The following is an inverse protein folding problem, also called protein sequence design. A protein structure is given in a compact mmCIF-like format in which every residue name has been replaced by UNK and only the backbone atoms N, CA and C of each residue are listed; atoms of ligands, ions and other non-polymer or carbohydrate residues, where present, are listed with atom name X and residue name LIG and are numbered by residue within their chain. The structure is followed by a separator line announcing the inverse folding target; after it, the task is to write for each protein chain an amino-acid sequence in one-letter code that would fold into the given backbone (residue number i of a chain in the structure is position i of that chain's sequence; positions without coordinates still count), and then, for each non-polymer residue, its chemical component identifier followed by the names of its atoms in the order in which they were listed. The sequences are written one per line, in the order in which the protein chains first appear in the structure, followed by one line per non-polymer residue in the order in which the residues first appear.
data_IF_776842491320
#
_entry.id   IF_776842491320
#
_cell.length_a   1.000
_cell.length_b   1.000
_cell.length_c   1.000
_cell.angle_alpha   90.00
_cell.angle_beta   90.00
_cell.angle_gamma   90.00
#
_symmetry.space_group_name_H-M   'P 1'
#
loop_
_entity.id
_entity.type
_entity.pdbx_description
1 polymer ?
#
# COMPACT_ATOMS: atom_id res chain seq x y z
N UNK A 1 48.86 -0.24 -26.02
CA UNK A 1 48.54 -1.45 -25.69
C UNK A 1 48.49 -1.96 -24.56
N UNK A 2 49.80 -1.55 -23.37
CA UNK A 2 50.02 -2.23 -22.15
C UNK A 2 48.95 -0.99 -21.22
N UNK A 3 48.34 0.04 -21.41
CA UNK A 3 47.31 0.89 -20.53
C UNK A 3 45.70 -0.31 -21.28
N UNK A 4 45.73 -0.61 -22.13
CA UNK A 4 44.40 -1.13 -22.76
C UNK A 4 44.31 -2.92 -21.99
N UNK A 5 45.47 -2.93 -21.62
CA UNK A 5 45.55 -4.47 -21.15
C UNK A 5 44.97 -4.27 -19.75
N UNK A 6 45.92 -3.43 -18.82
CA UNK A 6 45.76 -2.97 -17.41
C UNK A 6 44.39 -2.98 -17.54
N UNK A 7 43.20 -1.69 -17.96
CA UNK A 7 42.15 -1.80 -17.98
C UNK A 7 41.18 -2.66 -18.15
N UNK A 8 41.23 -4.01 -19.10
CA UNK A 8 40.98 -5.07 -19.03
C UNK A 8 41.37 -6.24 -17.89
N UNK A 9 42.51 -6.19 -17.28
CA UNK A 9 42.77 -6.50 -16.56
C UNK A 9 42.10 -6.09 -15.10
N UNK A 10 42.07 -4.68 -14.63
CA UNK A 10 41.21 -4.03 -13.90
C UNK A 10 40.23 -4.85 -13.62
N UNK A 11 39.48 -4.74 -14.70
CA UNK A 11 38.00 -5.40 -15.24
C UNK A 11 37.66 -6.71 -14.55
N UNK A 12 38.38 -7.71 -14.62
CA UNK A 12 38.64 -8.57 -14.16
C UNK A 12 38.09 -9.61 -15.25
N UNK A 13 38.11 -9.07 -16.30
CA UNK A 13 38.20 -10.31 -17.45
C UNK A 13 39.40 -11.38 -17.23
N UNK A 14 38.80 -12.32 -17.58
CA UNK A 14 39.63 -13.99 -17.72
C UNK A 14 40.49 -13.58 -19.13
N UNK A 15 42.02 -14.26 -19.33
CA UNK A 15 43.34 -14.09 -20.28
C UNK A 15 42.43 -14.44 -21.52
N UNK A 16 41.72 -15.23 -22.10
CA UNK A 16 40.77 -15.31 -22.76
C UNK A 16 39.46 -14.15 -23.24
N UNK A 17 39.49 -13.79 -22.53
CA UNK A 17 38.38 -12.19 -22.69
C UNK A 17 38.85 -11.62 -23.41
N UNK A 18 40.19 -11.12 -22.39
CA UNK A 18 41.19 -9.65 -22.57
C UNK A 18 41.77 -9.94 -24.17
N UNK A 19 42.35 -11.39 -24.27
CA UNK A 19 42.68 -11.00 -26.61
C UNK A 19 41.85 -11.36 -26.88
N UNK A 20 40.01 -11.62 -26.74
CA UNK A 20 39.19 -11.29 -27.47
C UNK A 20 38.98 -9.41 -27.77
N UNK A 21 38.72 -9.00 -26.32
CA UNK A 21 38.73 -7.69 -26.48
C UNK A 21 39.69 -7.17 -27.12
N UNK A 22 40.90 -7.09 -27.14
CA UNK A 22 41.98 -6.77 -27.80
C UNK A 22 42.00 -6.84 -29.01
N UNK A 23 41.52 -8.27 -29.77
CA UNK A 23 41.50 -8.66 -30.65
C UNK A 23 40.40 -7.78 -31.48
N UNK A 24 38.79 -7.84 -31.19
CA UNK A 24 37.88 -7.56 -31.92
C UNK A 24 37.54 -5.62 -31.57
N UNK A 25 37.80 -4.90 -30.57
CA UNK A 25 37.81 -3.45 -30.46
C UNK A 25 38.93 -2.78 -30.36
N UNK A 26 40.31 -3.34 -30.64
CA UNK A 26 40.98 -2.57 -31.00
C UNK A 26 42.31 -3.06 -31.95
N UNK A 27 41.69 -4.19 -32.57
CA UNK A 27 42.60 -4.15 -33.40
C UNK A 27 43.66 -5.02 -33.43
N UNK A 28 43.73 -5.66 -32.23
CA UNK A 28 45.22 -6.16 -31.36
C UNK A 28 45.57 -7.45 -31.66
N UNK A 29 45.70 -8.21 -32.54
CA UNK A 29 45.92 -9.72 -32.14
C UNK A 29 47.19 -10.54 -31.85
N UNK A 30 47.19 -10.86 -29.84
CA UNK A 30 47.76 -11.75 -29.51
C UNK A 30 47.54 -12.90 -28.89
N UNK A 31 49.13 -13.21 -28.92
CA UNK A 31 48.20 -15.21 -28.35
C UNK A 31 48.27 -14.71 -26.68
N UNK A 32 47.53 -15.57 -26.00
CA UNK A 32 47.56 -15.79 -24.77
C UNK A 32 48.84 -15.53 -24.01
N UNK A 33 50.42 -16.10 -24.59
CA UNK A 33 51.07 -16.34 -24.16
C UNK A 33 51.76 -15.15 -24.23
N UNK A 34 51.73 -14.36 -25.25
CA UNK A 34 52.13 -12.84 -24.77
C UNK A 34 51.80 -11.85 -24.16
N UNK A 35 49.95 -11.94 -23.67
CA UNK A 35 49.16 -11.38 -22.95
C UNK A 35 49.38 -11.82 -21.58
N UNK A 36 50.26 -12.73 -21.11
CA UNK A 36 50.89 -13.21 -19.99
C UNK A 36 52.03 -12.86 -20.04
N UNK A 37 52.99 -12.76 -21.02
CA UNK A 37 54.27 -12.11 -20.82
C UNK A 37 54.24 -10.62 -20.24
N UNK A 38 53.59 -9.45 -21.06
CA UNK A 38 53.22 -8.63 -20.67
C UNK A 38 52.13 -7.79 -19.43
N UNK A 39 51.54 -9.20 -18.65
CA UNK A 39 50.80 -9.16 -17.49
C UNK A 39 52.11 -9.03 -16.26
N UNK A 40 53.04 -10.18 -16.80
CA UNK A 40 53.92 -10.07 -15.92
C UNK A 40 55.10 -9.04 -16.04
N UNK A 41 55.26 -8.09 -16.86
CA UNK A 41 56.32 -7.16 -17.59
C UNK A 41 55.31 -5.77 -16.49
N UNK A 42 54.19 -5.86 -16.47
CA UNK A 42 53.39 -4.81 -16.03
C UNK A 42 53.38 -4.99 -13.96
N UNK A 43 53.78 -6.02 -13.29
CA UNK A 43 53.30 -6.58 -12.38
C UNK A 43 51.69 -6.99 -11.96
N UNK A 44 51.25 -7.22 -12.98
CA UNK A 44 49.62 -7.58 -13.00
C UNK A 44 49.32 -8.63 -12.65
N UNK A 45 49.33 -9.54 -11.51
CA UNK A 45 49.19 -10.76 -10.97
C UNK A 45 47.52 -10.90 -10.33
N UNK A 46 47.29 -12.07 -10.38
CA UNK A 46 45.96 -12.40 -9.93
C UNK A 46 45.88 -13.98 -8.70
N UNK A 47 47.29 -14.31 -9.17
CA UNK A 47 47.32 -15.43 -7.75
C UNK A 47 48.53 -15.59 -7.70
N UNK A 48 49.25 -14.33 -6.98
CA UNK A 48 50.63 -14.03 -7.07
C UNK A 48 51.15 -12.67 -6.06
N UNK A 49 51.41 -12.84 -4.68
CA UNK A 49 51.18 -11.39 -4.21
C UNK A 49 50.20 -11.04 -3.81
N UNK A 50 49.56 -11.93 -2.87
CA UNK A 50 48.55 -11.73 -2.24
C UNK A 50 48.26 -10.47 -1.15
N UNK A 51 47.31 -9.40 -1.26
CA UNK A 51 47.25 -8.10 -0.34
C UNK A 51 46.92 -8.76 0.70
N UNK A 52 47.72 -8.07 1.43
CA UNK A 52 47.14 -8.26 3.24
C UNK A 52 45.72 -8.10 3.49
N UNK A 53 45.93 -9.46 4.20
CA UNK A 53 44.40 -9.61 4.93
C UNK A 53 43.50 -8.45 5.17
N UNK A 54 44.02 -7.99 6.55
CA UNK A 54 43.70 -6.56 6.77
C UNK A 54 43.38 -5.52 5.98
N UNK A 55 44.08 -5.31 4.79
CA UNK A 55 43.76 -4.28 3.97
C UNK A 55 42.10 -4.52 3.25
N UNK A 56 42.17 -6.15 2.91
CA UNK A 56 40.84 -6.70 2.08
C UNK A 56 39.84 -6.46 3.22
N UNK A 57 40.10 -6.64 4.29
CA UNK A 57 38.96 -6.84 5.41
C UNK A 57 38.24 -5.55 5.32
N UNK A 58 39.11 -4.41 5.67
CA UNK A 58 38.66 -2.88 5.28
C UNK A 58 38.18 -2.54 4.40
N UNK A 59 38.25 -3.09 3.23
CA UNK A 59 37.66 -2.74 1.71
C UNK A 59 36.51 -3.34 1.92
N UNK A 60 36.11 -4.38 2.63
CA UNK A 60 34.76 -5.51 2.56
C UNK A 60 33.94 -4.75 3.57
N UNK A 61 34.74 -4.14 4.83
CA UNK A 61 33.84 -3.16 6.24
C UNK A 61 33.38 -1.92 5.56
N UNK A 62 33.75 -1.02 4.61
CA UNK A 62 33.48 -0.03 3.41
C UNK A 62 32.69 -0.30 2.91
N UNK A 63 32.62 -1.34 2.20
CA UNK A 63 31.29 -1.93 1.43
C UNK A 63 30.37 -2.02 2.19
N UNK A 64 30.24 -2.82 2.88
CA UNK A 64 29.40 -3.38 3.82
C UNK A 64 28.29 -1.99 4.50
N UNK A 65 29.32 -0.76 4.89
CA UNK A 65 28.55 0.30 5.38
C UNK A 65 27.35 1.03 3.80
N UNK A 66 27.86 0.44 3.08
CA UNK A 66 26.91 1.07 2.01
C UNK A 66 26.37 0.09 1.22
N UNK A 67 25.48 0.37 -0.10
CA UNK A 67 24.66 -0.67 -0.96
C UNK A 67 25.73 -2.01 -1.00
N UNK A 68 27.11 -2.55 -1.08
CA UNK A 68 27.63 -3.17 -0.97
C UNK A 68 27.18 -4.67 -0.08
N UNK A 69 26.56 -4.15 1.28
CA UNK A 69 25.53 -5.51 1.83
C UNK A 69 24.54 -6.00 1.29
N UNK A 70 24.14 -5.75 -0.26
CA UNK A 70 22.99 -6.34 -1.08
C UNK A 70 24.19 -7.57 -1.82
N UNK A 71 25.51 -7.34 -1.91
CA UNK A 71 26.31 -7.95 -2.63
C UNK A 71 26.95 -9.44 -2.43
N UNK A 72 26.52 -10.50 -2.83
CA UNK A 72 27.38 -11.80 -2.46
C UNK A 72 28.84 -12.30 -2.80
N UNK A 73 29.46 -12.77 -2.34
CA UNK A 73 30.76 -12.97 -1.98
C UNK A 73 31.43 -13.19 -3.51
N UNK A 74 30.96 -13.73 -4.64
CA UNK A 74 31.17 -13.40 -5.54
C UNK A 74 31.32 -11.96 -6.13
N UNK A 75 30.58 -11.27 -5.91
CA UNK A 75 30.42 -9.88 -6.61
C UNK A 75 31.04 -8.92 -5.37
N UNK A 76 31.16 -9.03 -4.61
CA UNK A 76 32.44 -8.96 -3.48
C UNK A 76 33.95 -8.86 -3.67
N UNK A 77 34.32 -10.01 -4.53
CA UNK A 77 35.50 -10.71 -4.95
C UNK A 77 35.11 -10.03 -6.07
N UNK A 78 34.53 -9.87 -7.35
CA UNK A 78 35.08 -8.39 -8.16
C UNK A 78 35.15 -7.38 -8.02
N UNK A 79 34.45 -7.14 -7.16
CA UNK A 79 35.03 -5.13 -6.68
C UNK A 79 36.45 -5.35 -6.01
N UNK A 80 36.78 -6.35 -5.40
CA UNK A 80 38.53 -6.71 -5.07
C UNK A 80 39.37 -6.49 -5.73
N UNK A 81 38.61 -6.85 -7.22
CA UNK A 81 39.91 -7.30 -8.11
C UNK A 81 39.43 -6.21 -8.67
N UNK A 82 38.67 -5.29 -9.28
CA UNK A 82 38.22 -4.09 -9.65
C UNK A 82 39.19 -2.81 -9.01
N UNK A 83 39.10 -3.00 -7.90
CA UNK A 83 40.15 -2.60 -6.68
C UNK A 83 41.53 -2.89 -6.64
N UNK A 84 42.09 -3.16 -7.45
CA UNK A 84 43.10 -3.89 -8.17
C UNK A 84 43.99 -4.60 -6.67
N UNK A 85 42.66 -5.42 -5.50
CA UNK A 85 43.14 -6.01 -4.71
C UNK A 85 43.39 -7.72 -5.14
N UNK A 86 44.34 -8.25 -5.05
CA UNK A 86 45.21 -9.73 -5.34
C UNK A 86 44.62 -10.76 -3.93
N UNK A 87 43.15 -11.29 -3.79
CA UNK A 87 42.27 -12.28 -3.05
C UNK A 87 41.77 -13.35 -3.66
N UNK A 88 42.04 -14.58 -3.18
CA UNK A 88 40.96 -15.03 -3.71
C UNK A 88 39.97 -15.24 -2.88
N UNK A 89 38.88 -16.20 -4.22
CA UNK A 89 37.17 -15.71 -4.05
C UNK A 89 36.84 -16.24 -2.69
N UNK A 90 37.75 -17.52 -2.09
CA UNK A 90 37.14 -17.94 -0.85
C UNK A 90 37.62 -17.37 0.52
N UNK A 91 38.86 -17.14 0.42
CA UNK A 91 39.11 -15.53 1.34
C UNK A 91 37.74 -14.33 1.43
N UNK A 92 37.61 -13.96 0.45
CA UNK A 92 36.33 -13.49 0.50
C UNK A 92 35.03 -13.84 1.15
N UNK A 93 35.13 -15.38 0.73
CA UNK A 93 33.77 -15.75 0.84
C UNK A 93 33.95 -16.25 2.79
N UNK A 94 35.14 -16.23 3.30
CA UNK A 94 35.39 -16.89 4.80
C UNK A 94 35.15 -15.10 5.47
N UNK A 95 35.88 -13.97 4.88
CA UNK A 95 35.26 -12.88 5.75
C UNK A 95 34.36 -12.32 5.51
N UNK A 96 33.49 -12.69 4.35
CA UNK A 96 32.18 -12.35 4.71
C UNK A 96 31.67 -12.72 5.76
N UNK A 97 31.67 -13.79 5.88
CA UNK A 97 31.05 -14.90 6.59
C UNK A 97 31.17 -14.31 8.47
N UNK A 98 32.66 -13.78 8.54
CA UNK A 98 32.93 -13.19 9.61
C UNK A 98 32.43 -11.71 9.88
N UNK A 99 32.54 -10.92 8.84
CA UNK A 99 32.30 -9.72 9.04
C UNK A 99 30.89 -9.57 8.76
N UNK A 100 30.15 -10.04 8.31
CA UNK A 100 28.57 -9.89 8.37
C UNK A 100 28.10 -11.61 8.12
N UNK A 101 28.02 -12.22 9.21
CA UNK A 101 27.57 -13.55 9.57
C UNK A 101 25.89 -13.30 9.25
N UNK A 102 25.09 -12.06 9.77
CA UNK A 102 23.61 -12.07 9.41
C UNK A 102 23.47 -11.88 7.99
N UNK A 103 24.39 -10.64 7.78
CA UNK A 103 24.02 -10.31 5.69
C UNK A 103 24.22 -11.93 5.51
N UNK A 104 25.62 -12.44 5.48
CA UNK A 104 25.60 -13.76 4.52
C UNK A 104 24.38 -14.44 4.78
N UNK A 105 23.57 -15.00 6.01
CA UNK A 105 22.48 -15.71 6.28
C UNK A 105 21.17 -14.84 5.37
N UNK A 106 21.55 -13.97 5.19
CA UNK A 106 19.87 -13.19 4.85
C UNK A 106 19.56 -13.46 3.35
N UNK A 107 21.32 -13.17 2.54
CA UNK A 107 21.76 -13.29 1.14
C UNK A 107 21.49 -14.96 0.98
N UNK A 108 21.87 -16.07 1.47
CA UNK A 108 21.94 -17.26 0.93
C UNK A 108 20.38 -17.71 1.08
N UNK A 109 19.51 -16.85 1.72
CA UNK A 109 18.23 -17.39 1.95
C UNK A 109 17.30 -16.90 0.59
N UNK A 110 18.34 -15.88 -0.53
CA UNK A 110 17.43 -15.81 -1.62
C UNK A 110 16.19 -15.09 -1.43
N UNK A 111 16.01 -14.39 -0.20
CA UNK A 111 14.49 -13.27 0.02
C UNK A 111 14.85 -12.33 0.04
N UNK A 112 13.87 -11.14 -0.67
CA UNK A 112 14.17 -9.83 -0.30
C UNK A 112 13.89 -9.41 1.06
N UNK A 113 14.20 -8.82 1.52
CA UNK A 113 13.76 -8.14 2.92
C UNK A 113 12.40 -6.84 2.73
N UNK A 114 11.84 -7.55 3.05
CA UNK A 114 10.50 -6.86 2.78
C UNK A 114 9.89 -6.45 4.05
N UNK A 115 10.22 -4.72 4.32
CA UNK A 115 10.22 -4.09 5.33
C UNK A 115 8.79 -4.64 6.29
N UNK A 116 9.54 -5.10 7.61
CA UNK A 116 8.39 -5.33 8.42
C UNK A 116 7.13 -3.98 8.67
N UNK A 117 6.09 -4.54 8.77
CA UNK A 117 5.34 -3.40 9.47
C UNK A 117 5.20 -3.54 10.74
N UNK A 118 5.68 -2.94 11.32
CA UNK A 118 5.01 -2.76 13.03
C UNK A 118 4.25 -1.34 13.13
N UNK A 119 3.57 -2.12 14.27
CA UNK A 119 2.20 -1.14 14.53
C UNK A 119 2.22 -1.24 16.48
N UNK A 120 2.15 -0.57 17.10
CA UNK A 120 2.24 -0.80 18.41
C UNK A 120 1.31 -1.17 19.05
N UNK A 121 0.05 -1.14 18.64
CA UNK A 121 -0.77 -1.59 19.45
C UNK A 121 -2.38 -0.75 18.35
N UNK A 122 -3.69 -1.06 19.18
CA UNK A 122 -4.97 -0.86 18.26
C UNK A 122 -4.73 0.90 18.71
N UNK A 123 -4.92 2.00 17.59
CA UNK A 123 -5.60 3.42 17.93
C UNK A 123 -4.04 4.05 17.20
N UNK A 124 -2.81 3.02 17.21
CA UNK A 124 -1.71 3.93 16.79
C UNK A 124 -1.57 4.63 15.84
N UNK A 125 -2.29 3.52 14.94
CA UNK A 125 -2.25 4.27 12.95
C UNK A 125 -3.17 3.63 12.81
N UNK A 126 -3.99 4.30 11.95
CA UNK A 126 -5.28 3.84 11.21
C UNK A 126 -4.77 4.20 9.57
N UNK A 127 -5.58 3.68 8.91
CA UNK A 127 -4.92 3.53 7.30
C UNK A 127 -6.71 3.97 6.54
N UNK A 128 -6.59 5.21 6.22
CA UNK A 128 -7.81 5.84 5.71
C UNK A 128 -7.41 5.53 4.12
N UNK A 129 -8.33 5.13 2.95
CA UNK A 129 -8.13 4.92 1.78
C UNK A 129 -10.04 4.81 0.99
N UNK A 130 -10.09 4.90 -0.42
CA UNK A 130 -10.88 5.26 -1.44
C UNK A 130 -10.80 4.05 -2.41
N UNK A 131 -12.07 2.97 -2.52
CA UNK A 131 -12.02 2.01 -3.48
C UNK A 131 -12.56 2.48 -4.34
N UNK A 132 -12.21 2.01 -5.59
CA UNK A 132 -12.68 3.28 -6.74
C UNK A 132 -13.13 2.22 -7.91
N UNK A 133 -13.69 1.07 -7.23
CA UNK A 133 -14.49 0.15 -9.00
C UNK A 133 -15.49 0.40 -8.99
N UNK A 134 -16.28 0.56 -7.97
CA UNK A 134 -17.51 0.60 -8.70
C UNK A 134 -17.61 2.10 -9.22
N UNK A 135 -16.48 3.44 -8.80
CA UNK A 135 -16.85 4.65 -9.43
C UNK A 135 -17.16 5.02 -10.76
N UNK A 136 -17.09 3.83 -11.74
CA UNK A 136 -17.31 4.22 -13.55
C UNK A 136 -18.92 4.04 -12.91
N UNK A 137 -19.36 3.53 -12.37
CA UNK A 137 -21.46 3.26 -12.10
C UNK A 137 -21.40 4.08 -11.02
N UNK A 138 -20.96 5.17 -10.85
CA UNK A 138 -21.30 6.47 -9.62
C UNK A 138 -21.07 6.02 -7.68
N UNK A 139 -20.91 4.96 -7.88
CA UNK A 139 -20.45 4.68 -6.21
C UNK A 139 -19.24 4.40 -5.94
N UNK A 140 -18.49 4.85 -4.82
CA UNK A 140 -17.66 4.99 -4.39
C UNK A 140 -17.88 4.28 -3.10
N UNK A 141 -16.75 3.69 -2.31
CA UNK A 141 -16.03 2.95 -1.08
C UNK A 141 -15.22 3.83 -0.59
N UNK A 142 -15.21 4.23 0.86
CA UNK A 142 -14.56 4.66 1.88
C UNK A 142 -13.93 4.24 2.73
N UNK A 143 -13.43 3.97 2.92
CA UNK A 143 -12.75 3.35 4.27
C UNK A 143 -11.83 2.94 5.41
N UNK A 144 -11.73 2.56 6.70
CA UNK A 144 -10.76 2.79 7.51
C UNK A 144 -10.22 1.45 8.07
N UNK A 145 -9.10 1.59 8.35
CA UNK A 145 -8.55 0.17 9.22
C UNK A 145 -7.92 0.47 10.28
N UNK A 146 -7.66 0.43 10.92
CA UNK A 146 -6.45 -0.32 12.36
C UNK A 146 -5.76 -1.14 11.91
N UNK A 147 -3.82 -0.39 12.06
CA UNK A 147 -2.95 -0.96 11.54
C UNK A 147 -2.56 -1.91 12.28
N UNK A 148 -3.15 -1.95 13.34
CA UNK A 148 -2.64 -3.18 14.60
C UNK A 148 -3.06 -4.42 14.73
N UNK A 149 -4.77 -3.88 14.89
CA UNK A 149 -5.62 -5.03 14.87
C UNK A 149 -5.83 -5.81 13.98
N UNK A 150 -6.62 -4.40 12.60
CA UNK A 150 -6.75 -4.91 11.27
C UNK A 150 -8.85 -4.73 11.95
N UNK A 151 -9.33 -3.82 12.35
CA UNK A 151 -10.75 -3.64 12.99
C UNK A 151 -10.66 -2.47 11.86
N UNK A 152 -12.23 -3.10 11.17
CA UNK A 152 -12.64 -2.03 10.38
C UNK A 152 -13.25 -0.73 11.35
N UNK A 153 -12.74 0.24 10.94
CA UNK A 153 -13.37 1.59 11.75
C UNK A 153 -14.84 2.14 11.06
N UNK A 154 -14.71 2.45 9.95
CA UNK A 154 -15.90 2.48 8.87
C UNK A 154 -15.72 2.07 7.35
N UNK A 155 -16.64 1.96 6.79
CA UNK A 155 -16.30 1.25 5.42
C UNK A 155 -18.33 2.01 4.95
N UNK A 156 -18.14 3.04 4.18
CA UNK A 156 -19.06 3.93 4.06
C UNK A 156 -18.80 3.59 1.83
N UNK A 157 -20.26 3.44 1.33
CA UNK A 157 -20.50 3.98 -0.02
C UNK A 157 -21.20 5.53 0.12
N UNK A 158 -20.47 5.86 -1.03
CA UNK A 158 -20.69 7.24 -1.31
C UNK A 158 -20.91 7.40 -3.16
N UNK A 159 -21.67 8.63 -3.16
CA UNK A 159 -21.78 9.40 -4.57
C UNK A 159 -20.15 9.99 -5.14
N UNK A 160 -19.13 9.99 -3.98
CA UNK A 160 -18.19 11.18 -4.36
C UNK A 160 -16.94 10.76 -3.29
N UNK A 161 -15.58 10.02 -4.33
CA UNK A 161 -14.78 10.28 -2.93
C UNK A 161 -14.00 11.26 -3.04
N UNK A 162 -14.32 12.33 -3.91
CA UNK A 162 -13.36 13.49 -4.44
C UNK A 162 -13.54 14.40 -3.12
N UNK A 163 -14.74 14.82 -2.74
CA UNK A 163 -14.82 15.69 -1.91
C UNK A 163 -14.30 15.39 -0.37
N UNK A 164 -13.07 16.33 0.23
CA UNK A 164 -12.40 16.14 1.22
C UNK A 164 -13.83 16.07 3.00
N UNK A 165 -14.67 17.20 2.26
CA UNK A 165 -16.20 16.88 3.69
C UNK A 165 -16.58 15.99 3.94
N UNK A 166 -17.08 15.09 3.10
CA UNK A 166 -17.67 13.54 2.99
C UNK A 166 -16.44 12.64 3.99
N UNK A 167 -15.14 13.07 3.84
CA UNK A 167 -14.14 11.84 4.55
C UNK A 167 -14.06 12.42 5.45
N UNK A 168 -14.02 14.03 5.76
CA UNK A 168 -14.01 14.23 7.21
C UNK A 168 -15.90 13.86 8.22
N UNK A 169 -16.62 13.72 7.15
CA UNK A 169 -17.95 13.77 8.06
C UNK A 169 -17.58 12.01 8.89
N UNK A 170 -17.37 10.67 7.69
CA UNK A 170 -16.82 9.66 8.37
C UNK A 170 -16.07 9.53 9.31
N UNK A 171 -15.00 10.35 9.34
CA UNK A 171 -13.64 10.05 10.51
C UNK A 171 -14.04 11.42 11.83
N UNK A 172 -15.02 12.17 11.40
CA UNK A 172 -15.76 12.90 12.73
C UNK A 172 -17.01 12.39 13.23
N UNK A 173 -17.56 11.42 12.68
CA UNK A 173 -18.69 10.13 13.13
C UNK A 173 -18.14 9.35 14.27
N UNK A 174 -17.18 8.76 13.55
CA UNK A 174 -16.06 7.73 14.09
C UNK A 174 -15.40 8.17 15.62
N UNK A 175 -14.85 9.47 15.09
CA UNK A 175 -14.15 9.96 16.68
C UNK A 175 -15.35 10.14 17.67
N UNK A 176 -16.43 10.55 17.56
CA UNK A 176 -17.83 10.76 18.51
C UNK A 176 -18.25 9.32 19.24
N UNK A 177 -18.66 8.38 18.40
CA UNK A 177 -18.50 6.89 18.75
C UNK A 177 -17.72 6.39 19.42
N UNK A 178 -16.28 6.32 19.18
CA UNK A 178 -15.54 6.01 20.12
C UNK A 178 -14.88 6.74 20.84
N UNK A 179 -15.48 7.63 20.89
CA UNK A 179 -14.92 9.16 21.79
C UNK A 179 -13.77 8.96 22.12
N UNK A 180 -12.99 9.04 21.14
CA UNK A 180 -11.55 9.24 21.07
C UNK A 180 -10.89 9.21 19.70
N UNK A 181 -9.43 9.55 19.76
CA UNK A 181 -8.84 10.21 18.28
C UNK A 181 -7.71 8.86 18.00
N UNK A 182 -7.22 8.22 16.69
CA UNK A 182 -5.90 7.85 16.61
C UNK A 182 -4.30 8.62 17.41
N UNK A 183 -3.68 8.13 17.71
CA UNK A 183 -2.51 8.57 17.51
C UNK A 183 -1.79 9.47 16.03
N UNK A 184 -1.78 8.62 14.78
CA UNK A 184 -1.49 8.79 13.68
C UNK A 184 -3.01 8.22 12.61
N UNK A 185 -3.22 9.06 11.67
CA UNK A 185 -3.55 8.78 10.68
C UNK A 185 -2.97 8.77 9.28
N UNK A 186 -2.69 7.46 8.64
CA UNK A 186 -1.82 7.44 7.03
C UNK A 186 -3.22 7.73 6.06
N UNK A 187 -2.76 8.26 5.08
CA UNK A 187 -3.65 7.98 3.99
C UNK A 187 -2.96 8.62 2.62
N UNK A 188 -3.23 8.19 1.82
CA UNK A 188 -2.49 8.30 -0.04
C UNK A 188 -2.69 10.13 0.10
N UNK A 189 -1.44 9.67 -0.55
CA UNK A 189 -1.31 11.59 -1.33
C UNK A 189 -2.37 11.99 -2.09
N UNK A 190 -3.31 12.48 -1.74
CA UNK A 190 -4.63 13.13 -1.95
C UNK A 190 -4.95 14.07 -1.41
N UNK A 191 -5.68 14.88 -2.19
CA UNK A 191 -6.62 16.17 -1.18
C UNK A 191 -7.70 16.17 -1.04
N UNK A 192 -8.79 14.62 -0.80
CA UNK A 192 -9.74 14.23 -0.59
C UNK A 192 -9.54 13.75 0.74
N UNK A 193 -8.17 14.19 1.74
CA UNK A 193 -8.30 13.85 2.77
C UNK A 193 -7.84 14.61 3.92
N UNK A 194 -7.61 15.74 2.94
CA UNK A 194 -6.72 17.61 3.42
C UNK A 194 -8.03 17.86 4.71
N UNK A 195 -9.49 17.64 5.24
CA UNK A 195 -10.35 17.61 5.99
C UNK A 195 -9.93 17.21 7.58
N UNK A 196 -9.58 15.23 7.20
CA UNK A 196 -9.18 14.79 7.86
C UNK A 196 -7.93 14.89 8.85
N UNK A 197 -7.18 15.56 7.62
CA UNK A 197 -5.40 15.77 7.96
C UNK A 197 -5.64 17.20 9.12
N UNK A 198 -6.38 18.46 9.08
CA UNK A 198 -6.84 19.79 9.69
C UNK A 198 -7.42 18.95 10.85
N UNK A 199 -8.52 17.83 11.00
CA UNK A 199 -8.90 17.75 12.25
C UNK A 199 -7.63 16.87 12.86
N UNK A 200 -7.17 16.21 12.71
CA UNK A 200 -6.28 15.10 13.53
C UNK A 200 -5.08 15.81 14.24
N UNK A 201 -4.81 17.25 13.45
CA UNK A 201 -3.77 17.73 13.23
C UNK A 201 -3.84 19.02 14.57
N UNK A 202 -5.37 19.76 14.88
CA UNK A 202 -5.88 20.14 15.72
C UNK A 202 -6.20 19.67 17.06
N UNK A 203 -6.81 18.18 16.67
CA UNK A 203 -6.78 17.36 18.22
C UNK A 203 -5.34 16.97 18.63
N UNK A 204 -4.88 16.71 18.26
CA UNK A 204 -3.22 16.48 18.47
C UNK A 204 -2.82 17.60 19.22
N UNK A 205 -2.71 18.72 18.67
CA UNK A 205 -2.43 19.97 19.70
C UNK A 205 -3.17 20.76 20.44
N UNK A 206 -4.05 19.83 20.64
CA UNK A 206 -5.51 20.63 21.63
C UNK A 206 -5.74 19.35 22.54
N UNK A 207 -4.74 18.25 22.79
CA UNK A 207 -5.11 17.01 23.90
C UNK A 207 -4.74 17.90 24.81
N UNK A 208 -5.76 17.24 25.98
CA UNK A 208 -5.14 17.55 27.35
C UNK A 208 -4.53 16.84 27.86
N UNK A 209 -3.78 15.66 27.49
CA UNK A 209 -2.43 14.84 27.73
C UNK A 209 -1.13 15.24 26.58
N UNK A 210 -0.69 16.40 27.37
CA UNK A 210 0.27 17.07 26.51
C UNK A 210 1.56 15.87 27.13
N UNK A 211 1.16 14.81 27.71
CA UNK A 211 2.92 13.94 28.01
C UNK A 211 2.59 12.73 27.25
N UNK A 212 1.87 12.52 26.07
CA UNK A 212 1.81 11.33 24.70
C UNK A 212 3.42 11.84 23.58
N UNK A 213 4.61 11.12 23.96
CA UNK A 213 5.53 11.50 23.19
C UNK A 213 4.85 10.50 21.93
N UNK A 214 4.54 10.79 21.30
CA UNK A 214 4.06 10.33 19.94
C UNK A 214 5.52 10.27 19.21
N UNK A 215 5.69 9.03 18.74
CA UNK A 215 7.07 9.02 17.89
C UNK A 215 6.89 8.72 16.38
N UNK A 216 5.39 9.17 15.53
CA UNK A 216 4.85 9.30 14.44
C UNK A 216 4.23 10.90 14.63
N UNK A 217 4.17 11.57 13.55
CA UNK A 217 3.30 12.99 13.31
C UNK A 217 2.13 12.44 13.53
N UNK A 218 0.73 13.40 13.57
CA UNK A 218 -0.26 12.73 13.69
C UNK A 218 -0.97 12.45 12.59
N UNK A 219 -0.35 13.14 11.38
CA UNK A 219 -0.70 12.59 9.73
C UNK A 219 0.14 12.62 9.37
N UNK A 220 0.45 11.28 8.13
CA UNK A 220 1.20 10.97 7.57
C UNK A 220 0.62 10.96 6.19
N UNK A 221 1.15 11.66 5.09
CA UNK A 221 1.15 10.77 3.48
C UNK A 221 1.98 10.29 3.23
N UNK A 222 1.40 8.70 3.24
CA UNK A 222 1.74 7.40 2.37
C UNK A 222 1.72 7.77 0.70
N UNK A 223 2.58 6.86 -0.13
CA UNK A 223 2.37 6.10 -1.00
C UNK A 223 1.36 4.63 -0.75
N UNK A 224 0.80 4.25 -2.35
CA UNK A 224 -0.43 3.10 -1.67
C UNK A 224 0.84 1.98 -1.37
N UNK A 225 1.80 1.57 -1.36
CA UNK A 225 2.43 0.41 -1.11
C UNK A 225 2.81 0.74 0.86
N UNK A 226 2.71 2.15 0.79
CA UNK A 226 2.53 2.24 2.41
C UNK A 226 1.43 2.21 3.26
N UNK A 227 0.40 2.31 2.57
CA UNK A 227 -1.04 1.89 2.81
C UNK A 227 -1.26 0.51 2.78
N UNK A 228 -0.54 -0.52 3.07
CA UNK A 228 -1.21 -1.72 2.91
C UNK A 228 -2.02 -2.27 3.72
N UNK A 229 -2.58 -1.61 4.84
CA UNK A 229 -3.31 -2.62 5.07
C UNK A 229 -4.99 -2.61 4.58
N UNK A 230 -4.92 -1.17 4.65
CA UNK A 230 -6.23 -1.00 3.67
C UNK A 230 -6.20 -1.52 2.24
N UNK A 231 -5.41 -1.27 1.74
CA UNK A 231 -4.97 -1.80 -0.12
C UNK A 231 -5.03 -3.27 -0.05
N UNK A 232 -4.43 -4.20 1.40
CA UNK A 232 -4.70 -5.50 1.38
C UNK A 232 -6.23 -6.11 1.86
N UNK A 233 -6.90 -5.18 2.39
CA UNK A 233 -8.10 -5.73 2.49
C UNK A 233 -9.21 -5.18 1.67
N UNK A 234 -8.80 -4.68 0.83
CA UNK A 234 -9.83 -4.41 -0.40
C UNK A 234 -9.42 -5.51 -1.22
N UNK A 235 -8.01 -6.42 -1.21
CA UNK A 235 -8.16 -7.39 -2.04
C UNK A 235 -9.47 -8.42 -1.50
N UNK A 236 -9.78 -8.71 -0.40
CA UNK A 236 -10.50 -8.94 0.32
C UNK A 236 -12.26 -8.80 -0.15
N UNK A 237 -12.09 -7.79 0.45
CA UNK A 237 -13.22 -6.62 -0.68
C UNK A 237 -13.70 -7.33 -1.63
N UNK A 238 -13.25 -6.92 -2.61
CA UNK A 238 -13.10 -7.59 -3.80
C UNK A 238 -14.13 -9.06 -4.73
N UNK A 239 -12.86 -9.80 -3.96
CA UNK A 239 -13.04 -11.17 -4.40
C UNK A 239 -14.74 -11.83 -3.18
N UNK A 240 -14.93 -10.96 -2.36
CA UNK A 240 -15.74 -11.80 -1.35
C UNK A 240 -17.30 -10.87 -1.44
N UNK A 241 -16.76 -9.51 -1.98
CA UNK A 241 -18.23 -8.62 -2.59
C UNK A 241 -18.34 -7.79 -3.78
N UNK A 242 -17.30 -6.98 -3.50
CA UNK A 242 -17.21 -5.76 -4.94
C UNK A 242 -17.64 -6.31 -6.67
N UNK A 243 -17.00 -7.90 -6.28
CA UNK A 243 -16.78 -8.56 -7.99
C UNK A 243 -18.34 -8.92 -8.27
N UNK A 244 -19.08 -8.74 -7.53
CA UNK A 244 -20.65 -9.57 -7.40
C UNK A 244 -20.88 -8.22 -8.12
N UNK A 245 -21.46 -7.08 -7.46
CA UNK A 245 -22.29 -5.64 -8.09
C UNK A 245 -21.08 -5.26 -9.61
N UNK A 246 -19.64 -5.46 -9.56
CA UNK A 246 -19.07 -5.35 -10.64
C UNK A 246 -20.02 -5.84 -11.80
N UNK A 247 -20.07 -7.34 -12.01
CA UNK A 247 -20.37 -7.84 -12.67
C UNK A 247 -21.56 -7.61 -13.03
N UNK A 248 -22.85 -7.36 -11.73
CA UNK A 248 -24.16 -6.99 -12.07
C UNK A 248 -24.19 -5.30 -13.34
N UNK A 249 -23.54 -4.50 -12.55
CA UNK A 249 -23.29 -3.38 -13.63
C UNK A 249 -22.46 -3.67 -15.03
N UNK A 250 -21.42 -4.38 -15.11
CA UNK A 250 -20.93 -4.56 -16.53
C UNK A 250 -22.25 -5.11 -17.29
N UNK A 251 -23.13 -6.42 -16.76
CA UNK A 251 -23.96 -6.48 -17.36
C UNK A 251 -24.99 -5.65 -17.98
N UNK A 252 -25.53 -4.91 -17.00
CA UNK A 252 -26.31 -3.85 -17.76
C UNK A 252 -25.71 -2.56 -18.64
N UNK A 253 -24.47 -2.52 -18.44
CA UNK A 253 -23.56 -2.17 -19.91
C UNK A 253 -23.35 -2.50 -21.15
N UNK A 254 -23.31 -4.25 -21.05
CA UNK A 254 -22.87 -5.09 -22.10
C UNK A 254 -24.39 -5.39 -22.76
N UNK A 255 -25.67 -5.46 -22.22
CA UNK A 255 -27.13 -5.17 -22.38
C UNK A 255 -27.15 -3.82 -23.22
N UNK A 256 -26.79 -3.03 -23.21
CA UNK A 256 -27.12 -1.34 -23.63
C UNK A 256 -27.70 -0.95 -22.61
N UNK A 257 -28.17 -1.09 -21.66
CA UNK A 257 -29.04 -0.99 -20.72
C UNK A 257 -28.04 0.57 -19.54
N UNK A 258 -26.82 0.23 -20.02
CA UNK A 258 -25.90 1.63 -18.93
C UNK A 258 -25.17 2.26 -19.84
N UNK A 259 -24.94 3.71 -20.44
CA UNK A 259 -24.65 4.32 -21.11
C UNK A 259 -23.11 5.01 -20.54
N UNK A 260 -23.48 4.82 -18.91
CA UNK A 260 -22.38 5.92 -18.27
C UNK A 260 -22.95 7.47 -18.44
N UNK A 261 -23.68 7.83 -19.27
CA UNK A 261 -24.70 9.22 -18.86
C UNK A 261 -24.69 9.56 -17.27
N UNK A 262 -24.93 10.81 -16.59
CA UNK A 262 -25.47 11.39 -15.75
C UNK A 262 -26.73 10.55 -14.72
N UNK A 263 -27.88 10.57 -15.80
CA UNK A 263 -28.97 10.11 -15.53
C UNK A 263 -28.69 8.31 -14.93
N UNK A 264 -28.07 7.68 -15.87
CA UNK A 264 -27.77 6.35 -15.38
C UNK A 264 -26.81 5.85 -14.20
N UNK A 265 -25.84 6.88 -13.76
CA UNK A 265 -25.12 6.71 -13.05
C UNK A 265 -26.13 7.46 -11.38
N UNK A 266 -26.61 8.56 -11.65
CA UNK A 266 -27.61 8.99 -10.23
C UNK A 266 -28.95 7.49 -10.38
N UNK A 267 -29.58 6.68 -11.46
CA UNK A 267 -30.23 5.86 -11.17
C UNK A 267 -29.83 4.74 -10.64
N UNK A 268 -28.20 4.28 -10.68
CA UNK A 268 -27.54 3.64 -10.39
C UNK A 268 -27.49 3.82 -8.36
N UNK A 269 -26.98 4.67 -8.43
CA UNK A 269 -27.03 5.14 -6.75
C UNK A 269 -28.55 5.18 -6.60
N UNK A 270 -29.52 5.93 -6.84
CA UNK A 270 -30.65 5.88 -6.14
C UNK A 270 -31.46 4.40 -5.97
N UNK A 271 -31.17 3.25 -6.72
CA UNK A 271 -31.51 2.11 -6.43
C UNK A 271 -30.46 1.16 -5.91
N UNK A 272 -29.25 1.12 -6.18
CA UNK A 272 -28.45 0.28 -5.68
C UNK A 272 -27.52 0.66 -3.98
N UNK A 273 -27.33 2.22 -3.82
CA UNK A 273 -27.04 2.61 -2.84
C UNK A 273 -26.86 2.06 -1.75
N UNK A 274 -28.06 2.07 -1.32
CA UNK A 274 -28.23 2.11 0.28
C UNK A 274 -28.32 0.40 0.39
N UNK A 275 -28.94 -0.63 -0.69
CA UNK A 275 -28.42 -1.97 -0.53
C UNK A 275 -26.55 -2.56 -0.40
N UNK A 276 -25.82 -1.77 -0.99
CA UNK A 276 -24.52 -1.91 -1.12
C UNK A 276 -24.01 -1.37 0.18
N UNK A 277 -24.92 -0.43 1.09
CA UNK A 277 -24.56 -0.21 2.24
C UNK A 277 -24.75 -1.05 3.51
N UNK A 278 -25.68 -1.10 3.13
CA UNK A 278 -26.50 -2.19 4.18
C UNK A 278 -25.72 -3.63 4.50
N UNK A 279 -25.22 -4.13 3.13
CA UNK A 279 -24.06 -5.17 3.28
C UNK A 279 -22.66 -4.81 3.56
N UNK A 280 -22.52 -3.82 2.80
CA UNK A 280 -20.77 -3.53 3.11
C UNK A 280 -20.77 -2.93 5.06
N UNK A 281 -21.73 -2.93 5.47
CA UNK A 281 -22.58 -2.87 7.20
C UNK A 281 -22.22 -4.47 7.83
N UNK A 282 -22.85 -4.91 7.31
CA UNK A 282 -22.81 -6.56 6.95
C UNK A 282 -20.96 -6.98 7.17
N UNK A 283 -20.11 -7.15 6.20
CA UNK A 283 -19.22 -7.23 6.12
C UNK A 283 -18.42 -6.54 7.27
N UNK A 284 -18.39 -5.36 7.02
CA UNK A 284 -17.43 -5.16 8.92
C UNK A 284 -18.19 -5.87 9.85
N UNK A 285 -19.05 -5.89 10.75
CA UNK A 285 -19.35 -7.14 11.35
C UNK A 285 -18.57 -8.41 11.02
N UNK A 286 -19.24 -8.74 9.77
CA UNK A 286 -18.31 -10.40 9.45
C UNK A 286 -16.63 -10.55 9.73
N UNK A 287 -16.25 -9.24 8.81
CA UNK A 287 -14.43 -9.52 9.18
C UNK A 287 -14.11 -8.98 10.49
N UNK A 288 -15.06 -8.03 11.51
CA UNK A 288 -14.10 -7.35 13.08
C UNK A 288 -14.50 -9.20 13.65
N UNK A 289 -15.47 -9.78 13.34
CA UNK A 289 -15.41 -10.89 14.07
C UNK A 289 -14.55 -11.97 13.31
N UNK A 290 -14.35 -12.29 12.49
CA UNK A 290 -14.03 -13.45 12.06
C UNK A 290 -12.60 -13.83 12.16
N UNK A 291 -12.25 -15.14 13.12
CA UNK A 291 -10.97 -15.34 13.17
C UNK A 291 -9.53 -15.06 12.07
N UNK A 292 -8.94 -14.24 12.48
CA UNK A 292 -7.64 -14.31 11.44
C UNK A 292 -6.67 -15.40 11.84
N UNK A 293 -6.07 -16.28 10.75
CA UNK A 293 -4.83 -17.07 10.88
C UNK A 293 -3.68 -16.72 10.92
N UNK A 294 -2.72 -17.26 11.99
CA UNK A 294 -1.74 -16.95 12.04
C UNK A 294 -0.73 -17.47 10.53
N UNK A 295 0.16 -16.45 10.49
CA UNK A 295 0.92 -17.08 9.27
C UNK A 295 2.54 -17.27 9.60
N UNK A 296 3.74 -18.01 9.17
CA UNK A 296 4.73 -17.94 9.71
C UNK A 296 5.58 -16.84 9.19
N UNK A 297 4.93 -15.65 8.81
CA UNK A 297 5.91 -14.34 8.44
C UNK A 297 5.02 -13.16 8.84
N UNK A 298 3.83 -13.57 9.32
CA UNK A 298 2.50 -12.30 10.06
C UNK A 298 3.69 -11.43 11.51
N UNK A 299 3.67 -10.18 11.04
CA UNK A 299 4.02 -9.40 12.13
C UNK A 299 3.24 -9.01 13.03
N UNK A 300 1.95 -8.90 12.48
CA UNK A 300 0.81 -9.04 13.07
C UNK A 300 -0.03 -9.97 14.28
N UNK A 301 -0.57 -9.40 15.24
CA UNK A 301 -1.03 -10.43 16.07
C UNK A 301 -2.23 -11.62 15.38
N UNK A 302 -2.53 -12.60 15.73
CA UNK A 302 -3.28 -13.59 15.25
C UNK A 302 -4.56 -13.45 16.29
N UNK A 303 -5.90 -13.46 15.36
CA UNK A 303 -7.15 -13.84 16.33
C UNK A 303 -8.58 -13.06 15.30
N UNK A 304 -9.06 -12.40 16.12
CA UNK A 304 -10.59 -12.05 15.74
C UNK A 304 -10.19 -10.19 16.15
N UNK A 305 -10.49 -9.24 14.73
CA UNK A 305 -9.73 -8.24 15.06
C UNK A 305 -10.03 -7.29 16.02
N UNK A 306 -11.97 -7.35 16.01
CA UNK A 306 -12.44 -7.33 17.89
C UNK A 306 -11.83 -7.44 18.60
N UNK A 307 -11.16 -8.51 19.16
CA UNK A 307 -10.59 -8.99 20.14
C UNK A 307 -9.33 -8.67 20.25
N UNK A 308 -8.77 -8.40 19.23
CA UNK A 308 -7.27 -7.58 19.52
C UNK A 308 -7.47 -5.93 19.64
N UNK A 309 -8.51 -5.75 19.04
CA UNK A 309 -8.35 -4.05 19.33
C UNK A 309 -9.16 -3.48 20.53
N UNK A 310 -10.36 -4.54 20.86
CA UNK A 310 -10.63 -4.17 22.26
C UNK A 310 -10.01 -4.78 23.87
N UNK A 311 -9.34 -5.59 23.19
CA UNK A 311 -8.49 -6.63 24.51
C UNK A 311 -6.88 -6.31 24.44
N UNK A 312 -6.27 -5.31 23.70
CA UNK A 312 -4.86 -5.34 23.51
C UNK A 312 -3.82 -5.87 24.53
N UNK A 313 -4.62 -5.99 25.98
CA UNK A 313 -3.65 -6.68 26.40
C UNK A 313 -3.50 -7.96 26.74
N UNK A 314 -4.11 -8.47 26.29
CA UNK A 314 -3.94 -10.20 25.57
C UNK A 314 -2.98 -10.25 24.95
N UNK A 315 -2.04 -9.31 24.01
CA UNK A 315 -1.41 -9.00 23.13
C UNK A 315 -0.07 -8.63 23.38
N UNK A 316 0.18 -7.90 24.87
CA UNK A 316 0.90 -7.56 25.28
C UNK A 316 1.53 -6.27 25.13
N UNK A 317 0.33 -5.55 24.84
CA UNK A 317 0.36 -3.95 24.62
C UNK A 317 -1.16 -3.29 24.75
N UNK A 318 -1.10 -1.75 24.60
CA UNK A 318 -1.94 -1.07 25.32
C UNK A 318 -3.17 -0.56 23.90
N UNK A 319 -3.90 0.21 24.19
CA UNK A 319 -4.71 0.94 23.70
C UNK A 319 -3.88 2.52 23.37
N UNK A 320 -3.95 2.69 22.44
CA UNK A 320 -3.15 4.26 22.01
C UNK A 320 -3.89 5.32 22.30
N UNK A 321 -5.56 5.19 22.23
CA UNK A 321 -6.04 6.06 21.53
C UNK A 321 -6.34 7.18 22.53
N UNK A 322 -6.51 8.55 22.07
CA UNK A 322 -6.20 9.71 22.54
C UNK A 322 -7.39 10.23 22.71
N UNK A 323 -8.09 10.36 23.91
CA UNK A 323 -9.06 11.41 24.38
C UNK A 323 -9.05 12.46 23.67
N UNK A 324 -11.02 12.88 23.34
CA UNK A 324 -11.07 13.87 23.20
C UNK A 324 -10.70 15.47 23.93
N UNK A 325 -10.82 16.17 23.31
CA UNK A 325 -10.15 17.54 24.18
C UNK A 325 -11.85 18.29 24.58
N UNK A 326 -11.60 18.89 25.90
CA UNK A 326 -13.09 19.43 26.17
C UNK A 326 -13.77 20.69 25.79
N UNK A 327 -13.07 21.19 24.59
CA UNK A 327 -13.68 21.81 23.51
C UNK A 327 -14.92 20.81 22.50
N UNK A 328 -16.15 21.00 21.76
CA UNK A 328 -16.73 19.99 21.28
C UNK A 328 -16.17 19.69 20.03
N UNK A 329 -15.84 18.73 19.97
CA UNK A 329 -15.27 18.04 18.29
C UNK A 329 -16.76 18.61 17.56
N UNK A 330 -17.73 19.30 17.95
CA UNK A 330 -19.02 19.65 16.99
C UNK A 330 -18.05 20.54 16.48
N UNK A 331 -17.41 21.40 17.07
CA UNK A 331 -17.08 22.53 15.79
C UNK A 331 -16.82 22.23 14.20
N UNK A 332 -16.01 21.05 14.25
CA UNK A 332 -15.91 20.08 12.99
C UNK A 332 -17.62 19.89 12.07
N UNK A 333 -18.29 20.39 12.67
CA UNK A 333 -19.58 19.78 11.98
C UNK A 333 -19.31 20.52 10.90
N UNK A 334 -19.03 22.22 10.94
CA UNK A 334 -19.09 22.79 9.85
C UNK A 334 -18.65 22.73 8.23
N UNK A 335 -17.32 22.06 8.61
CA UNK A 335 -16.19 21.60 7.48
C UNK A 335 -16.63 20.12 7.42
N UNK A 336 -17.33 19.70 7.53
CA UNK A 336 -17.65 18.36 6.93
C UNK A 336 -19.19 18.04 6.49
N UNK A 337 -19.58 16.64 5.87
CA UNK A 337 -20.74 16.52 4.94
C UNK A 337 -20.89 14.89 5.69
N UNK A 338 -21.97 15.04 6.42
CA UNK A 338 -22.83 13.80 6.58
C UNK A 338 -23.12 13.10 6.02
N UNK A 339 -23.50 11.76 6.05
CA UNK A 339 -24.68 11.35 4.99
C UNK A 339 -25.89 11.89 4.92
N UNK A 340 -26.09 12.17 4.23
CA UNK A 340 -27.66 12.66 3.46
C UNK A 340 -28.30 11.48 3.27
N UNK A 341 -30.00 11.78 3.37
CA UNK A 341 -30.79 10.13 3.03
C UNK A 341 -31.08 10.11 1.76
N UNK A 342 -30.64 11.37 0.85
CA UNK A 342 -30.47 11.44 -0.42
C UNK A 342 -29.84 10.73 -1.12
N UNK A 343 -29.73 9.33 -2.03
CA UNK A 343 -28.61 8.74 -2.58
C UNK A 343 -28.12 9.32 -3.81
N UNK A 344 -28.66 10.02 -4.10
CA UNK A 344 -28.42 10.43 -5.97
C UNK A 344 -28.42 12.08 -6.05
N UNK A 345 -28.63 12.57 -7.16
CA UNK A 345 -29.07 13.58 -7.64
C UNK A 345 -30.24 14.44 -7.43
N UNK A 346 -30.57 15.57 -6.42
CA UNK A 346 -31.71 15.81 -5.87
C UNK A 346 -32.96 15.60 -7.02
N UNK A 347 -32.79 16.29 -8.17
CA UNK A 347 -33.73 16.65 -9.26
C UNK A 347 -33.87 15.05 -9.99
N UNK A 348 -33.04 14.14 -9.93
CA UNK A 348 -33.19 12.90 -10.11
C UNK A 348 -33.90 11.83 -9.41
N UNK A 349 -33.82 12.41 -7.91
CA UNK A 349 -34.48 11.70 -6.79
C UNK A 349 -35.65 12.10 -6.83
N UNK A 350 -36.54 13.29 -6.73
CA UNK A 350 -37.52 13.76 -7.01
C UNK A 350 -38.30 12.92 -8.23
N UNK A 351 -37.96 13.06 -9.12
CA UNK A 351 -38.34 12.50 -10.62
C UNK A 351 -38.62 11.20 -10.31
N UNK A 352 -37.44 9.99 -9.75
CA UNK A 352 -37.38 8.49 -9.58
C UNK A 352 -38.92 8.64 -8.53
N UNK A 353 -39.16 9.48 -7.32
CA UNK A 353 -39.90 9.55 -6.29
C UNK A 353 -40.85 10.00 -7.47
N UNK A 354 -41.55 10.43 -7.93
CA UNK A 354 -43.04 10.88 -8.56
C UNK A 354 -43.40 9.54 -9.78
N UNK A 355 -42.23 8.94 -10.30
CA UNK A 355 -42.28 8.20 -11.72
C UNK A 355 -42.86 6.58 -10.46
N UNK A 356 -42.04 6.20 -9.33
CA UNK A 356 -42.84 5.46 -8.60
C UNK A 356 -43.73 5.33 -8.08
N UNK A 357 -44.41 7.02 -7.41
CA UNK A 357 -45.42 6.81 -6.89
C UNK A 357 -46.60 6.59 -8.02
N UNK A 358 -46.47 7.27 -9.30
CA UNK A 358 -47.28 6.95 -10.43
C UNK A 358 -47.83 5.58 -10.66
N UNK A 359 -46.22 4.45 -10.78
CA UNK A 359 -46.81 3.56 -11.28
C UNK A 359 -46.68 2.20 -10.28
N UNK A 360 -46.90 2.61 -8.58
CA UNK A 360 -46.86 1.89 -7.40
C UNK A 360 -45.67 1.22 -7.26
N UNK A 361 -44.61 1.46 -7.75
CA UNK A 361 -43.66 0.90 -7.35
C UNK A 361 -42.55 0.85 -6.09
N UNK A 362 -41.71 0.15 -5.41
CA UNK A 362 -41.13 0.01 -4.31
C UNK A 362 -39.60 -0.18 -4.32
N UNK A 363 -39.07 0.61 -3.35
CA UNK A 363 -37.70 0.27 -3.37
C UNK A 363 -37.24 -1.62 -3.12
N UNK A 364 -36.83 -2.29 -3.80
CA UNK A 364 -36.92 -3.72 -3.53
C UNK A 364 -35.32 -3.50 -3.07
N UNK A 365 -35.31 -4.72 -1.93
CA UNK A 365 -34.46 -5.28 -1.17
C UNK A 365 -33.59 -6.53 -1.76
N UNK A 366 -33.51 -7.16 -2.81
CA UNK A 366 -33.18 -8.38 -3.52
C UNK A 366 -32.24 -7.53 -4.77
N UNK A 367 -31.31 -8.18 -5.86
CA UNK A 367 -30.52 -7.45 -6.54
C UNK A 367 -31.15 -7.49 -7.53
N UNK A 368 -32.00 -8.69 -8.05
CA UNK A 368 -33.09 -8.80 -9.07
C UNK A 368 -34.10 -8.31 -9.22
N UNK A 369 -34.56 -8.22 -8.02
CA UNK A 369 -35.68 -7.18 -8.19
C UNK A 369 -35.68 -5.20 -8.52
N UNK A 370 -34.09 -5.34 -7.83
CA UNK A 370 -33.94 -3.73 -8.07
C UNK A 370 -33.25 -3.56 -9.51
N UNK A 371 -32.80 -4.46 -10.03
CA UNK A 371 -32.23 -4.49 -11.47
C UNK A 371 -33.77 -3.96 -12.01
N UNK A 372 -34.99 -4.53 -11.93
CA UNK A 372 -35.91 -4.17 -12.79
C UNK A 372 -36.33 -2.96 -11.96
N UNK A 373 -36.73 -2.51 -11.19
CA UNK A 373 -36.49 -1.42 -10.62
C UNK A 373 -35.89 -0.22 -11.48
N UNK A 374 -34.75 -0.46 -11.75
CA UNK A 374 -33.21 0.55 -12.18
C UNK A 374 -33.73 0.52 -13.79
N UNK A 375 -34.10 -0.51 -14.33
CA UNK A 375 -34.84 -0.71 -15.73
C UNK A 375 -36.22 0.21 -16.25
N UNK A 376 -36.84 -0.27 -15.42
CA UNK A 376 -38.14 0.29 -15.74
C UNK A 376 -38.16 2.27 -15.26
N UNK A 377 -37.43 2.83 -14.31
CA UNK A 377 -37.05 3.78 -14.14
C UNK A 377 -36.15 4.78 -15.23
N UNK A 378 -35.42 4.09 -15.69
CA UNK A 378 -34.25 4.38 -17.12
C UNK A 378 -34.99 4.65 -17.98
N UNK A 379 -35.96 3.24 -18.55
CA UNK A 379 -36.87 3.36 -19.62
C UNK A 379 -37.97 4.88 -19.67
N UNK A 380 -38.31 5.39 -18.65
CA UNK A 380 -39.16 6.13 -18.57
C UNK A 380 -38.91 7.65 -18.51
N UNK A 381 -37.73 7.62 -17.76
CA UNK A 381 -37.13 8.94 -17.73
C UNK A 381 -36.40 9.23 -18.86
N UNK A 382 -35.55 8.39 -19.78
CA UNK A 382 -35.47 8.86 -21.04
C UNK A 382 -36.54 8.99 -22.25
N UNK A 383 -38.18 8.27 -21.76
CA UNK A 383 -38.79 8.98 -22.95
C UNK A 383 -39.40 10.18 -22.61
N UNK A 384 -39.15 10.49 -21.39
CA UNK A 384 -39.69 12.20 -20.72
C UNK A 384 -38.51 12.94 -21.57
N UNK A 385 -37.31 12.31 -21.27
CA UNK A 385 -36.40 13.50 -22.11
C UNK A 385 -36.25 13.16 -23.77
N UNK A 386 -36.77 12.81 -24.31
CA UNK A 386 -37.54 12.45 -25.84
C UNK A 386 -38.68 13.29 -26.59
N UNK A 387 -39.39 13.19 -25.66
CA UNK A 387 -40.53 14.08 -25.49
C UNK A 387 -40.17 15.59 -25.45
#
# INVERSE_FOLDING_TARGET
MNDIITFYHTLGLQHVEIVCCLAINHNIVISERTLRRKLAELGLYRRKIFTDVSLVTKFIEENIRTHGQLHGYKWMYLKCLQSNLVVTQETVRQLLQIIDPIGVEFRSRRRLERRQYRNKGPNFLWHIDSYDKLKPFGICINGCIDGFSRHIMWLKAGINSSDPKIIGGYYLETLKLIYGFPQTIRCDLGTENGIVERIQRSLATNAVNSTIIRTLPPFLYGTSPANQRIEAWWSILRKQHAQFWMNVFHKLKDDGFFSGSFLDKALIQFCFLKIIQEELDTVVIEWNTHKISGSKNSVCPRGRPFIIYHMPQLFGTKNYLCQLPRQPVDMFDEHCTFFNNIPCDEDVYQLAAIVMDEERLTIAKEPSSTIHLYLNLRSKMLNMIHE
#
